data_IF_118381116929
#
_entry.id   IF_118381116929
#
_cell.length_a   1.000
_cell.length_b   1.000
_cell.length_c   1.000
_cell.angle_alpha   90.00
_cell.angle_beta   90.00
_cell.angle_gamma   90.00
#
_symmetry.space_group_name_H-M   'P 1'
#
loop_
_entity.id
_entity.type
_entity.pdbx_description
1 polymer ?
#
# COMPACT_ATOMS: atom_id res chain seq x y z
N UNK A 1 -8.96 -3.51 8.37
CA UNK A 1 -10.41 -3.40 7.57
C UNK A 1 -10.18 -2.81 6.55
N UNK A 2 -9.73 -4.10 5.34
CA UNK A 2 -8.69 -3.40 4.14
C UNK A 2 -9.62 -2.43 3.05
N UNK A 3 -10.26 -1.92 3.53
CA UNK A 3 -11.07 -0.33 2.66
C UNK A 3 -10.92 0.08 1.30
N UNK A 4 -9.18 0.33 1.45
CA UNK A 4 -8.57 1.04 0.24
C UNK A 4 -7.57 -0.26 -0.90
N UNK A 5 -7.93 -1.52 -0.34
CA UNK A 5 -7.26 -2.42 -1.05
C UNK A 5 -8.22 -2.95 -2.14
N UNK A 6 -9.19 -2.86 -2.39
CA UNK A 6 -9.38 -2.82 -3.89
C UNK A 6 -9.54 -1.51 -4.48
N UNK A 7 -9.16 -0.64 -4.75
CA UNK A 7 -8.16 0.83 -5.09
C UNK A 7 -7.34 0.78 -5.53
N UNK A 8 -6.29 -0.07 -5.18
CA UNK A 8 -4.91 -0.45 -4.89
C UNK A 8 -4.37 -1.25 -5.50
N UNK A 9 -5.53 -2.65 -5.79
CA UNK A 9 -5.20 -3.78 -6.36
C UNK A 9 -4.55 -3.53 -7.71
N UNK A 10 -5.17 -2.31 -8.55
CA UNK A 10 -4.38 -2.36 -9.92
C UNK A 10 -2.84 -1.92 -9.68
N UNK A 11 -2.69 -1.21 -8.76
CA UNK A 11 -1.40 -1.48 -8.44
C UNK A 11 -0.14 -2.03 -7.87
N UNK A 12 -1.17 -3.07 -7.32
CA UNK A 12 -0.10 -4.25 -6.77
C UNK A 12 -0.29 -5.26 -8.03
N UNK A 13 -1.33 -4.87 -8.80
CA UNK A 13 -1.12 -6.07 -9.77
C UNK A 13 -0.09 -5.59 -11.14
N UNK A 14 0.23 -3.95 -10.96
CA UNK A 14 1.12 -3.55 -11.91
C UNK A 14 2.72 -3.85 -11.08
N UNK A 15 2.95 -3.81 -9.85
CA UNK A 15 3.97 -4.02 -9.35
C UNK A 15 4.34 -5.75 -9.07
N UNK A 16 3.48 -6.35 -9.68
CA UNK A 16 3.10 -7.85 -9.54
C UNK A 16 3.24 -8.45 -8.33
N UNK A 17 2.77 -7.66 -7.21
CA UNK A 17 2.17 -8.23 -5.64
C UNK A 17 0.82 -8.71 -6.29
N UNK A 18 0.37 -10.27 -5.30
CA UNK A 18 -0.80 -10.66 -5.09
C UNK A 18 -1.10 -10.55 -4.10
N UNK A 19 -2.58 -9.84 -2.93
CA UNK A 19 -2.49 -9.39 -2.05
C UNK A 19 -3.50 -10.82 -1.72
N UNK A 20 -3.10 -11.80 -1.26
CA UNK A 20 -4.00 -12.69 -0.09
C UNK A 20 -4.76 -12.90 1.19
N UNK A 21 -5.41 -13.46 1.69
CA UNK A 21 -6.05 -13.48 3.02
C UNK A 21 -4.99 -13.75 3.76
N UNK A 22 -3.74 -14.22 3.59
CA UNK A 22 -2.68 -14.62 4.56
C UNK A 22 -2.01 -13.27 4.66
N UNK A 23 -1.63 -13.02 3.78
CA UNK A 23 -0.44 -11.56 3.52
C UNK A 23 -0.95 -10.39 3.44
N UNK A 24 -2.49 -9.98 3.51
CA UNK A 24 -2.99 -8.68 3.24
C UNK A 24 -2.84 -7.99 4.81
N UNK A 25 -2.65 -8.50 5.89
CA UNK A 25 -2.21 -8.26 6.78
C UNK A 25 -1.01 -7.50 7.14
N UNK A 26 0.05 -8.47 6.65
CA UNK A 26 1.19 -7.95 6.67
C UNK A 26 1.64 -6.91 5.56
N UNK A 27 1.13 -6.92 4.60
CA UNK A 27 1.29 -5.97 3.60
C UNK A 27 0.10 -4.49 3.92
N UNK A 28 -0.74 -4.37 4.83
CA UNK A 28 -1.54 -2.95 5.82
C UNK A 28 -0.32 -2.74 6.58
N UNK A 29 0.12 -3.69 7.31
CA UNK A 29 0.86 -3.03 8.12
C UNK A 29 2.19 -2.43 7.37
N UNK A 30 3.00 -3.21 6.63
CA UNK A 30 3.73 -2.22 5.51
C UNK A 30 3.32 -1.26 5.32
N UNK A 31 2.50 -1.24 4.77
CA UNK A 31 1.87 0.06 4.33
C UNK A 31 1.68 1.38 4.91
N UNK A 32 1.11 1.13 6.29
CA UNK A 32 1.26 1.94 7.61
C UNK A 32 2.28 2.39 8.15
N UNK A 33 3.07 1.46 7.86
CA UNK A 33 4.69 1.70 8.74
C UNK A 33 5.19 2.65 7.34
N UNK A 34 5.22 2.08 5.99
CA UNK A 34 5.92 3.34 4.59
C UNK A 34 5.20 4.49 4.46
N UNK A 35 3.72 4.76 4.81
CA UNK A 35 3.27 5.96 5.30
C UNK A 35 3.57 6.42 6.32
N UNK A 36 4.17 5.95 7.42
CA UNK A 36 4.34 6.70 8.74
C UNK A 36 2.44 6.70 9.52
N UNK A 37 1.51 6.33 8.64
CA UNK A 37 -0.02 6.49 9.58
C UNK A 37 -0.22 5.32 10.13
N UNK A 38 -0.62 6.01 11.55
CA UNK A 38 -0.88 4.89 12.98
C UNK A 38 -2.00 3.88 12.42
N UNK A 39 -1.39 3.00 12.60
CA UNK A 39 -2.27 1.05 12.08
C UNK A 39 -3.57 1.43 12.73
N UNK A 40 -4.60 0.93 11.23
CA UNK A 40 -6.27 0.71 11.38
C UNK A 40 -7.00 2.32 11.09
N UNK A 41 -5.91 3.18 10.47
CA UNK A 41 -6.13 4.55 10.39
C UNK A 41 -6.55 4.93 8.73
N UNK A 42 -7.24 3.45 7.74
CA UNK A 42 -7.12 3.14 6.58
C UNK A 42 -7.76 4.67 6.09
N UNK A 43 -8.63 5.38 6.40
CA UNK A 43 -8.81 6.77 5.50
C UNK A 43 -7.38 7.68 5.32
N UNK A 44 -6.71 7.47 6.55
CA UNK A 44 -5.81 8.67 6.25
C UNK A 44 -4.29 7.84 5.07
N UNK A 45 -4.21 6.35 5.51
CA UNK A 45 -3.67 5.89 4.58
C UNK A 45 -3.93 6.27 3.15
N UNK A 46 -5.48 6.00 3.19
CA UNK A 46 -5.88 5.74 1.40
C UNK A 46 -5.59 7.42 0.86
N UNK A 47 -5.48 8.30 2.08
CA UNK A 47 -5.42 9.90 1.42
C UNK A 47 -3.93 10.27 1.00
N UNK A 48 -2.85 9.57 2.12
CA UNK A 48 -1.62 9.41 1.87
C UNK A 48 -1.07 8.78 0.89
N UNK A 49 -1.68 7.58 0.65
CA UNK A 49 -1.25 6.83 -1.11
C UNK A 49 -1.89 7.99 -2.15
N UNK A 50 -2.87 8.59 -2.22
CA UNK A 50 -3.31 9.37 -3.48
C UNK A 50 -2.39 10.49 -3.56
N UNK A 51 -2.02 10.68 -2.57
CA UNK A 51 -1.05 12.16 -2.01
C UNK A 51 0.15 11.79 -2.63
N UNK A 52 0.80 10.68 -2.81
CA UNK A 52 2.33 10.30 -3.08
C UNK A 52 1.68 9.50 -4.58
N UNK A 53 1.15 9.28 -4.43
CA UNK A 53 0.84 9.00 -6.35
C UNK A 53 0.35 9.98 -7.01
N UNK A 54 0.03 10.99 -6.73
CA UNK A 54 -0.15 12.65 -7.23
C UNK A 54 1.31 13.50 -7.22
N UNK A 55 1.69 13.26 -6.52
CA UNK A 55 3.29 13.96 -6.31
C UNK A 55 4.43 13.01 -7.54
N UNK A 56 4.21 11.65 -7.05
CA UNK A 56 5.35 11.03 -7.30
C UNK A 56 4.86 9.83 -7.25
N UNK A 57 4.20 8.84 -8.54
CA UNK A 57 3.76 7.85 -8.78
C UNK A 57 4.81 6.52 -8.63
N UNK A 58 6.04 7.22 -9.72
CA UNK A 58 6.81 6.39 -10.11
C UNK A 58 7.60 5.75 -8.76
N UNK A 59 8.32 6.99 -8.05
CA UNK A 59 8.87 6.61 -6.68
C UNK A 59 8.07 5.57 -5.31
N UNK A 60 7.06 6.39 -5.61
CA UNK A 60 5.72 5.75 -4.76
C UNK A 60 5.46 4.12 -4.64
N UNK A 61 5.68 3.64 -6.29
CA UNK A 61 5.22 2.45 -6.66
C UNK A 61 7.30 1.78 -6.38
N UNK A 62 8.14 1.99 -6.73
CA UNK A 62 9.26 1.59 -6.09
C UNK A 62 9.20 1.48 -4.64
N UNK A 63 9.03 2.22 -3.72
CA UNK A 63 8.81 2.43 -2.51
C UNK A 63 8.05 1.63 -1.90
N UNK A 64 7.04 1.15 -2.81
CA UNK A 64 6.02 0.20 -2.21
C UNK A 64 6.39 -0.86 -2.50
N UNK A 65 6.93 -1.49 -4.20
CA UNK A 65 7.68 -2.98 -4.22
C UNK A 65 8.83 -3.32 -3.29
N UNK A 66 9.82 -2.16 -3.15
CA UNK A 66 11.16 -2.69 -2.03
C UNK A 66 10.00 -2.77 -0.54
N UNK A 67 9.32 -1.96 -0.25
CA UNK A 67 8.57 -2.25 1.17
C UNK A 67 7.71 -3.83 1.53
N UNK A 68 7.15 -4.69 0.28
CA UNK A 68 6.33 -5.47 0.11
C UNK A 68 7.59 -6.61 -0.51
N UNK A 69 8.24 -6.89 -1.31
CA UNK A 69 9.29 -7.25 -1.71
C UNK A 69 10.27 -8.13 -0.82
N UNK A 70 9.97 -7.35 0.44
CA UNK A 70 10.49 -8.12 1.78
C UNK A 70 10.09 -9.41 2.31
N UNK A 71 8.82 -9.47 1.76
CA UNK A 71 7.81 -10.94 2.10
C UNK A 71 7.98 -12.20 1.63
#
# INVERSE_FOLDING_TARGET
MTCYFRHMDGIFAEIGVEVTKENKQDVDKALHKLLGVEYKNCSTTWKEVKKRMAEDESGFMKSLDGALGKF
#
